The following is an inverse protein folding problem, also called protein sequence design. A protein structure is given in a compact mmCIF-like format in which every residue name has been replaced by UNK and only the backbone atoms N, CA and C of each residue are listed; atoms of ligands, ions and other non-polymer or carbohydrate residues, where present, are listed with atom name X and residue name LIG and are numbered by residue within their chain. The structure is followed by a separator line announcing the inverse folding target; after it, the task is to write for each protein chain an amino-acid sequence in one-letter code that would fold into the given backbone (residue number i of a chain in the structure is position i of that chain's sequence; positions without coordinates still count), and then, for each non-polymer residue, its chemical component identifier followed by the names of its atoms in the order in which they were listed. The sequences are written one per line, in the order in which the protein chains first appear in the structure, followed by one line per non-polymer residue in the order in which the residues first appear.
data_IF_998449670318
#
_entry.id   IF_998449670318
#
_cell.length_a   1.000
_cell.length_b   1.000
_cell.length_c   1.000
_cell.angle_alpha   90.00
_cell.angle_beta   90.00
_cell.angle_gamma   90.00
#
_symmetry.space_group_name_H-M   'P 1'
#
loop_
_entity.id
_entity.type
_entity.pdbx_description
1 polymer ?
#
# COMPACT_ATOMS: atom_id res chain seq x y z
N UNK A 1 2.07 -9.13 -12.82
CA UNK A 1 3.24 -8.49 -12.78
C UNK A 1 4.57 -8.95 -12.91
N UNK A 2 5.28 -8.79 -14.08
CA UNK A 2 6.92 -9.42 -14.36
C UNK A 2 7.89 -8.45 -13.98
N UNK A 3 8.97 -8.96 -13.38
CA UNK A 3 10.09 -8.16 -13.60
C UNK A 3 10.50 -8.37 -12.28
N UNK A 4 11.31 -7.71 -11.83
CA UNK A 4 12.60 -7.68 -10.47
C UNK A 4 12.20 -6.35 -9.73
N UNK A 5 11.54 -5.66 -8.41
CA UNK A 5 11.06 -4.77 -8.13
C UNK A 5 12.06 -4.48 -6.48
N UNK A 6 12.04 -3.35 -6.70
CA UNK A 6 13.14 -2.94 -5.17
C UNK A 6 11.95 -1.63 -4.24
N UNK A 7 12.00 -2.15 -2.37
CA UNK A 7 11.02 -1.71 -1.62
C UNK A 7 11.77 -0.15 -1.42
N UNK A 8 10.97 0.70 -1.60
CA UNK A 8 11.98 2.51 -1.37
C UNK A 8 12.37 2.73 -0.20
N UNK A 9 11.76 1.51 1.15
CA UNK A 9 12.78 2.05 2.32
C UNK A 9 14.27 1.72 2.23
N UNK A 10 14.68 1.30 1.19
CA UNK A 10 16.30 1.02 1.26
C UNK A 10 16.86 2.48 1.01
N UNK A 11 16.25 3.45 0.74
CA UNK A 11 16.92 4.57 0.38
C UNK A 11 15.52 5.62 0.85
N UNK A 12 14.48 5.27 1.20
CA UNK A 12 13.25 6.41 1.89
C UNK A 12 12.19 5.85 2.77
N UNK A 13 11.98 6.08 3.90
CA UNK A 13 10.54 5.39 4.55
C UNK A 13 9.16 6.92 4.19
N UNK A 14 10.13 8.00 4.02
CA UNK A 14 9.26 8.88 3.45
C UNK A 14 8.79 9.14 1.67
N UNK A 15 7.82 9.28 1.22
CA UNK A 15 7.80 9.76 -0.27
C UNK A 15 7.06 11.14 -0.31
N UNK A 16 8.39 12.16 0.09
CA UNK A 16 8.01 13.19 -0.12
C UNK A 16 8.88 13.34 -2.28
N UNK A 17 8.54 14.67 -2.55
CA UNK A 17 8.92 14.81 -3.52
C UNK A 17 9.95 14.56 -4.19
N UNK A 18 11.07 15.66 -3.23
CA UNK A 18 12.67 15.04 -3.67
C UNK A 18 13.25 13.50 -3.08
N UNK A 19 12.71 12.65 -2.21
CA UNK A 19 13.02 11.24 -2.12
C UNK A 19 12.70 10.17 -2.80
N UNK A 20 11.14 10.82 -3.61
CA UNK A 20 10.68 10.08 -4.89
C UNK A 20 11.36 10.06 -6.08
N UNK A 21 11.88 11.05 -6.41
CA UNK A 21 12.83 11.53 -7.63
C UNK A 21 14.25 10.80 -7.62
N UNK A 22 14.93 11.13 -6.22
CA UNK A 22 15.95 10.03 -5.89
C UNK A 22 15.55 8.35 -5.84
N UNK A 23 14.88 8.01 -4.95
CA UNK A 23 14.80 6.50 -4.47
C UNK A 23 14.13 5.87 -6.55
N UNK A 24 13.88 7.07 -7.42
CA UNK A 24 13.36 6.45 -8.46
C UNK A 24 14.36 6.59 -9.25
N UNK A 25 15.18 7.67 -9.42
CA UNK A 25 16.76 7.46 -9.76
C UNK A 25 17.50 6.30 -9.29
N UNK A 26 17.28 6.09 -8.65
CA UNK A 26 18.61 4.50 -8.31
C UNK A 26 17.86 3.25 -8.45
N UNK A 27 16.10 3.26 -8.53
CA UNK A 27 15.59 2.02 -9.06
C UNK A 27 15.87 1.87 -10.55
N UNK A 28 16.18 3.13 -11.59
CA UNK A 28 16.57 3.06 -12.73
C UNK A 28 17.89 2.79 -13.03
N UNK A 29 18.71 3.20 -12.42
CA UNK A 29 20.50 3.09 -11.95
C UNK A 29 20.60 1.43 -11.95
N UNK A 30 19.81 1.58 -11.08
CA UNK A 30 19.76 -0.82 -11.20
C UNK A 30 19.28 -1.38 -11.72
N UNK A 31 18.28 -0.60 -12.74
CA UNK A 31 17.96 -1.48 -13.45
C UNK A 31 16.58 -2.67 -12.73
N UNK A 32 15.94 -1.70 -11.67
CA UNK A 32 14.82 -2.84 -11.49
C UNK A 32 13.75 -2.26 -12.58
N UNK A 33 12.89 -3.37 -12.77
CA UNK A 33 11.37 -3.07 -13.46
C UNK A 33 10.67 -2.38 -12.59
N UNK A 34 10.30 -2.38 -11.68
CA UNK A 34 9.12 -1.63 -10.85
C UNK A 34 9.88 -0.72 -9.17
N UNK A 35 9.28 -0.16 -8.56
CA UNK A 35 9.69 0.56 -7.58
C UNK A 35 8.61 0.22 -6.44
N UNK A 36 8.51 -0.52 -5.39
CA UNK A 36 7.61 -0.82 -4.30
C UNK A 36 7.46 0.44 -3.28
N UNK A 37 6.40 1.35 -3.33
CA UNK A 37 6.48 2.86 -2.77
C UNK A 37 5.91 2.37 -1.19
N UNK A 38 6.56 2.38 -0.40
CA UNK A 38 5.96 2.59 1.03
C UNK A 38 4.67 3.66 1.29
N UNK A 39 3.71 3.87 1.45
CA UNK A 39 2.59 4.59 1.94
C UNK A 39 1.85 4.85 3.37
N UNK A 40 2.58 4.67 4.12
CA UNK A 40 2.27 5.06 5.25
C UNK A 40 1.47 6.05 6.11
N UNK A 41 1.00 6.87 5.61
CA UNK A 41 0.02 7.90 5.26
C UNK A 41 -0.32 8.29 3.62
N UNK A 42 -1.59 7.82 3.64
CA UNK A 42 -1.86 7.66 2.08
C UNK A 42 -2.09 9.01 1.51
N UNK A 43 -2.54 10.31 2.87
CA UNK A 43 -3.12 11.20 2.51
C UNK A 43 -2.43 12.50 2.24
N UNK A 44 -0.81 12.49 3.07
CA UNK A 44 0.45 13.22 2.56
C UNK A 44 1.05 12.73 1.21
N UNK A 45 0.86 11.96 0.42
CA UNK A 45 1.25 11.61 -0.76
C UNK A 45 1.28 12.49 -1.87
N UNK A 46 2.32 13.33 -2.64
CA UNK A 46 2.24 14.14 -3.71
C UNK A 46 1.40 13.33 -4.63
N UNK A 47 0.72 13.08 -5.13
CA UNK A 47 -0.07 12.22 -6.50
C UNK A 47 0.32 12.30 -7.50
N UNK A 48 0.05 13.53 -7.83
CA UNK A 48 0.11 14.14 -9.20
C UNK A 48 1.78 14.33 -9.82
N UNK A 49 2.81 14.29 -8.70
CA UNK A 49 4.25 14.50 -8.73
C UNK A 49 4.57 13.11 -9.08
N UNK A 50 3.79 12.29 -8.08
CA UNK A 50 4.74 10.91 -8.17
C UNK A 50 3.92 9.83 -9.84
N UNK A 51 2.96 10.30 -10.21
CA UNK A 51 2.51 10.12 -11.44
C UNK A 51 3.27 10.53 -12.74
N UNK A 52 3.35 11.80 -12.27
CA UNK A 52 4.53 12.46 -13.61
C UNK A 52 5.83 11.71 -13.25
N UNK A 53 6.25 11.77 -12.26
CA UNK A 53 8.14 10.69 -12.07
C UNK A 53 7.80 10.10 -12.54
N UNK A 54 6.55 8.56 -12.94
CA UNK A 54 6.23 7.25 -12.98
C UNK A 54 6.49 7.50 -14.90
N UNK A 55 5.78 8.30 -15.07
CA UNK A 55 5.61 8.44 -16.46
C UNK A 55 6.33 9.18 -17.44
N UNK A 56 7.49 9.70 -16.49
CA UNK A 56 8.92 10.07 -17.75
C UNK A 56 10.33 9.54 -17.56
N UNK A 57 9.91 8.97 -16.20
CA UNK A 57 11.21 7.73 -16.10
C UNK A 57 10.75 6.29 -16.86
N UNK A 58 9.43 6.12 -16.92
CA UNK A 58 8.52 4.78 -17.41
C UNK A 58 8.96 3.99 -16.40
N UNK A 59 8.90 4.01 -15.04
CA UNK A 59 9.49 3.29 -13.92
C UNK A 59 8.03 2.82 -13.35
N UNK A 60 7.58 1.39 -13.54
CA UNK A 60 6.79 0.90 -12.99
C UNK A 60 6.15 0.85 -11.23
N UNK A 61 4.80 1.36 -10.84
CA UNK A 61 4.96 1.13 -9.25
C UNK A 61 4.25 0.45 -8.52
N UNK A 62 4.03 -0.04 -7.23
CA UNK A 62 3.23 -0.55 -6.65
C UNK A 62 3.18 0.03 -5.27
N UNK A 63 2.90 -0.07 -4.57
CA UNK A 63 2.21 0.96 -3.06
C UNK A 63 2.02 -0.29 -2.02
N UNK A 64 2.56 0.02 -1.04
CA UNK A 64 2.57 -1.04 -0.20
C UNK A 64 2.61 -0.18 1.34
N UNK A 65 1.86 -0.79 2.03
CA UNK A 65 1.43 -0.21 3.46
C UNK A 65 1.27 -1.32 4.88
N UNK A 66 1.32 -0.96 6.17
CA UNK A 66 1.24 -1.23 7.18
C UNK A 66 -0.04 -0.70 8.24
N UNK A 67 -1.09 -1.47 7.81
CA UNK A 67 -2.63 -0.53 9.00
C UNK A 67 -1.85 -0.01 10.12
N UNK A 68 -2.19 1.76 10.10
CA UNK A 68 -1.92 2.00 12.19
C UNK A 68 -3.36 1.36 12.86
N UNK A 69 -2.68 1.34 14.27
CA UNK A 69 -3.55 0.83 15.16
C UNK A 69 -4.90 0.47 15.12
N UNK A 70 -5.20 2.00 14.76
CA UNK A 70 -6.54 2.69 15.01
C UNK A 70 -7.27 1.79 13.72
N UNK A 71 -6.87 1.68 12.58
CA UNK A 71 -7.25 0.98 11.71
C UNK A 71 -7.32 -0.25 11.51
N UNK A 72 -6.74 -1.42 12.75
CA UNK A 72 -7.02 -2.85 12.44
C UNK A 72 -8.01 -3.33 12.40
N UNK A 73 -8.50 -3.63 11.15
CA UNK A 73 -10.11 -4.59 10.68
C UNK A 73 -10.37 -5.51 11.90
N UNK A 74 -9.84 -6.05 12.74
CA UNK A 74 -10.38 -7.61 14.11
C UNK A 74 -10.77 -6.19 14.84
N UNK A 75 -10.41 -5.02 15.04
CA UNK A 75 -11.35 -4.42 16.13
C UNK A 75 -12.11 -2.98 15.41
N UNK A 76 -12.04 -2.48 14.92
CA UNK A 76 -11.88 -0.87 13.71
C UNK A 76 -12.14 -1.56 12.41
N UNK A 77 -13.04 -2.40 11.41
CA UNK A 77 -13.35 -2.65 10.87
C UNK A 77 -13.65 -1.28 9.61
N UNK A 78 -14.39 -0.60 10.18
CA UNK A 78 -14.85 0.76 9.38
C UNK A 78 -14.03 1.79 9.17
N UNK A 79 -13.23 1.71 10.33
CA UNK A 79 -11.90 2.91 10.13
C UNK A 79 -10.39 2.40 9.17
N UNK A 80 -10.82 0.65 9.33
CA UNK A 80 -9.86 0.03 8.12
C UNK A 80 -10.50 0.24 7.18
N UNK A 81 -12.00 0.13 6.81
CA UNK A 81 -12.28 0.65 5.25
C UNK A 81 -11.94 1.73 5.07
N UNK A 82 -12.41 2.50 5.46
CA UNK A 82 -12.36 4.77 5.05
C UNK A 82 -10.19 4.62 4.80
N UNK A 83 -9.42 4.17 5.77
CA UNK A 83 -8.16 3.87 5.57
C UNK A 83 -7.52 3.57 4.40
N UNK A 84 -7.95 2.08 3.88
CA UNK A 84 -7.81 1.00 2.95
C UNK A 84 -8.63 2.14 1.32
N UNK A 85 -9.78 2.62 1.18
CA UNK A 85 -10.44 3.14 0.12
C UNK A 85 -9.24 4.23 -0.07
N UNK A 86 -8.76 5.33 1.24
CA UNK A 86 -7.88 6.19 0.79
C UNK A 86 -6.53 6.17 0.30
N UNK A 87 -5.73 5.49 0.44
CA UNK A 87 -4.44 4.16 0.60
C UNK A 87 -4.83 3.73 -1.16
N UNK A 88 -6.11 2.86 -1.45
CA UNK A 88 -6.04 2.88 -3.32
C UNK A 88 -6.38 3.95 -3.56
N UNK A 89 -7.05 4.74 -3.60
CA UNK A 89 -7.45 6.24 -4.45
C UNK A 89 -6.07 6.70 -4.20
N UNK A 90 -5.01 7.06 -3.37
CA UNK A 90 -3.86 7.56 -3.81
C UNK A 90 -3.05 6.87 -4.67
N UNK A 91 -2.72 5.21 -4.76
CA UNK A 91 -2.06 3.90 -5.29
C UNK A 91 -2.53 4.43 -6.75
N UNK A 92 -4.40 4.53 -6.93
CA UNK A 92 -4.55 4.75 -8.61
C UNK A 92 -4.06 6.01 -8.98
N UNK A 93 -4.55 7.25 -8.10
CA UNK A 93 -3.57 8.56 -8.59
C UNK A 93 -2.37 8.39 -8.89
N UNK A 94 -1.64 8.03 -8.24
CA UNK A 94 -0.23 8.34 -8.34
C UNK A 94 0.54 7.15 -9.42
N UNK A 95 -0.81 6.27 -10.46
CA UNK A 95 -0.12 5.64 -11.79
C UNK A 95 -0.39 4.00 -11.47
N UNK A 96 0.35 3.94 -9.55
CA UNK A 96 0.79 2.77 -9.45
C UNK A 96 -0.43 1.35 -10.01
N UNK A 97 0.24 0.15 -10.09
CA UNK A 97 -0.59 -0.84 -10.15
C UNK A 97 -1.20 -1.77 -9.55
N UNK A 98 -0.94 -1.70 -8.04
CA UNK A 98 -1.11 -2.84 -6.82
C UNK A 98 -1.14 -1.67 -5.71
N UNK A 99 -1.45 -2.17 -4.51
CA UNK A 99 -2.12 -2.09 -3.16
C UNK A 99 -1.81 -3.49 -2.25
N UNK A 100 -0.56 -3.47 -1.89
CA UNK A 100 -0.22 -4.68 -1.21
C UNK A 100 0.25 -4.27 0.30
N UNK A 101 0.79 -5.34 1.28
CA UNK A 101 1.14 -5.15 2.89
C UNK A 101 0.29 -5.56 3.42
N UNK A 102 0.77 -5.48 4.60
CA UNK A 102 -0.17 -6.05 5.96
C UNK A 102 -1.43 -5.19 6.18
N UNK A 103 -2.45 -5.63 5.44
CA UNK A 103 -4.08 -4.70 5.28
C UNK A 103 -4.73 -5.64 5.80
N UNK A 104 -4.72 -6.75 6.49
CA UNK A 104 -5.34 -8.34 7.41
C UNK A 104 -5.64 -7.31 8.78
N UNK A 105 -4.70 -6.78 9.26
CA UNK A 105 -4.55 -6.94 10.85
C UNK A 105 -3.09 -5.63 10.82
N UNK A 106 -2.60 -6.00 12.00
CA UNK A 106 -1.60 -5.18 12.83
C UNK A 106 -0.51 -5.89 12.79
N UNK A 107 0.83 -5.21 12.38
CA UNK A 107 2.22 -5.83 12.53
C UNK A 107 2.39 -5.88 14.36
N UNK A 108 2.59 -7.24 14.37
CA UNK A 108 2.91 -7.47 15.90
C UNK A 108 1.48 -7.68 16.41
N UNK A 109 0.13 -7.33 15.73
CA UNK A 109 -1.21 -7.64 16.70
C UNK A 109 -1.41 -9.62 17.34
N UNK A 110 -1.29 -8.72 18.49
CA UNK A 110 -1.23 -10.19 19.58
C UNK A 110 -2.33 -10.09 20.69
N UNK A 111 -3.13 -11.14 20.87
CA UNK A 111 -3.98 -10.99 21.98
C UNK A 111 -3.59 -12.16 23.16
N UNK A 112 -2.68 -12.92 22.40
CA UNK A 112 -2.58 -14.25 23.20
C UNK A 112 -3.30 -15.53 23.06
N UNK A 113 -4.12 -15.58 22.36
CA UNK A 113 -5.66 -16.36 22.10
C UNK A 113 -5.63 -16.32 20.61
N UNK A 114 -6.15 -17.37 20.06
CA UNK A 114 -7.08 -17.68 19.20
C UNK A 114 -7.99 -16.75 18.33
N UNK A 115 -8.05 -16.04 17.76
CA UNK A 115 -8.72 -14.72 16.77
C UNK A 115 -10.44 -15.42 17.36
N UNK A 116 -11.35 -14.66 17.64
CA UNK A 116 -12.46 -14.85 17.52
C UNK A 116 -13.35 -15.21 16.17
N UNK A 117 -14.59 -15.68 16.01
CA UNK A 117 -15.62 -15.53 14.73
C UNK A 117 -15.71 -14.25 14.13
N UNK A 118 -15.83 -13.33 15.37
CA UNK A 118 -16.39 -11.86 15.11
C UNK A 118 -14.89 -10.90 14.20
N UNK A 119 -13.81 -11.70 15.28
CA UNK A 119 -12.54 -10.73 14.58
C UNK A 119 -12.18 -11.30 13.16
N UNK A 120 -12.41 -12.59 12.53
CA UNK A 120 -12.24 -13.25 11.51
C UNK A 120 -13.43 -12.15 10.51
N UNK A 121 -14.49 -12.54 10.89
CA UNK A 121 -15.75 -11.69 10.38
C UNK A 121 -15.58 -10.39 9.89
N UNK A 122 -14.94 -9.39 10.69
CA UNK A 122 -14.55 -8.13 10.97
C UNK A 122 -13.86 -8.18 9.54
N UNK A 123 -12.55 -8.36 9.61
CA UNK A 123 -11.35 -8.85 8.72
C UNK A 123 -12.09 -9.17 7.22
N UNK A 124 -12.71 -9.93 6.98
CA UNK A 124 -13.07 -10.31 5.67
C UNK A 124 -14.19 -9.43 5.54
N UNK A 125 -14.98 -8.67 6.04
CA UNK A 125 -15.89 -7.50 5.59
C UNK A 125 -15.00 -6.19 4.72
N UNK A 126 -14.18 -5.99 6.45
CA UNK A 126 -13.21 -4.97 5.58
C UNK A 126 -12.39 -4.87 4.27
N UNK A 127 -11.50 -6.48 4.20
CA UNK A 127 -11.16 -6.37 3.24
C UNK A 127 -11.91 -6.60 2.11
N UNK A 128 -13.16 -7.34 1.94
CA UNK A 128 -14.50 -7.42 0.81
C UNK A 128 -14.78 -6.28 0.18
N UNK A 129 -14.93 -4.94 0.96
CA UNK A 129 -15.10 -3.51 0.95
C UNK A 129 -13.53 -2.56 0.52
N UNK A 130 -12.87 -3.10 0.68
CA UNK A 130 -11.35 -2.43 -0.50
C UNK A 130 -11.50 -3.53 -1.40
N UNK A 131 -11.52 -4.24 -1.16
CA UNK A 131 -11.36 -4.87 -2.53
C UNK A 131 -12.35 -4.69 -3.64
N UNK A 132 -13.69 -4.78 -3.49
CA UNK A 132 -14.83 -3.89 -4.42
C UNK A 132 -14.16 -2.69 -4.49
N UNK A 133 -13.86 -1.79 -3.75
CA UNK A 133 -13.12 -0.26 -4.20
C UNK A 133 -11.75 -0.13 -4.96
N UNK A 134 -11.05 -1.11 -4.90
CA UNK A 134 -9.54 -1.43 -5.68
C UNK A 134 -9.91 -2.08 -6.88
N UNK A 135 -11.25 -2.82 -7.42
CA UNK A 135 -11.52 -2.99 -9.02
C UNK A 135 -11.91 -1.99 -9.32
N UNK A 136 -13.29 -1.19 -8.44
CA UNK A 136 -13.15 -0.21 -9.30
C UNK A 136 -12.86 0.64 -9.87
N UNK A 137 -11.33 0.54 -8.97
CA UNK A 137 -10.09 2.03 -9.18
C UNK A 137 -9.13 1.37 -10.37
N UNK A 138 -9.45 0.05 -10.55
CA UNK A 138 -8.55 -0.98 -11.28
C UNK A 138 -6.68 -1.15 -10.90
N UNK A 139 -7.34 -1.02 -9.41
CA UNK A 139 -6.00 -0.96 -8.40
C UNK A 139 -6.27 -2.79 -8.28
N UNK A 140 -4.58 -3.96 -8.44
CA UNK A 140 -4.31 -5.18 -7.77
C UNK A 140 -4.59 -4.70 -6.13
N UNK A 141 -5.20 -5.72 -5.62
CA UNK A 141 -5.35 -5.68 -3.83
C UNK A 141 -4.53 -6.79 -3.42
N UNK A 142 -3.33 -6.73 -3.04
CA UNK A 142 -2.65 -7.86 -2.31
C UNK A 142 -2.30 -8.09 -0.69
N UNK A 143 -2.16 -8.94 -0.54
CA UNK A 143 -2.54 -9.43 1.25
C UNK A 143 -0.65 -10.03 1.76
N UNK A 144 -0.26 -9.07 2.55
CA UNK A 144 0.89 -9.84 2.42
C UNK A 144 0.94 -10.46 4.13
N UNK A 145 1.08 -11.79 3.93
CA UNK A 145 0.92 -12.47 5.80
C UNK A 145 2.08 -12.45 6.13
N UNK A 146 2.15 -11.66 7.29
CA UNK A 146 3.44 -11.63 8.20
C UNK A 146 2.88 -13.02 9.71
N UNK A 147 3.72 -13.30 10.47
CA UNK A 147 4.01 -13.96 11.95
C UNK A 147 4.64 -13.11 13.06
#
# INVERSE_FOLDING_TARGET
MEGFGIHSSIWTMRWTAEAAEYAVAQAVHHGFDFVEVAIPEPGVVDRAHSRALFERTGMRAVCSLGLPEACWPSRSPEAGVHFLKEAIDTAAEMGAEALTGVIYGGIGERTGKPPTECELDNVARCLGAAATHAKARGILLGIEPVN
#
